data_IF_668275621297
#
_entry.id   IF_668275621297
#
_cell.length_a   1.000
_cell.length_b   1.000
_cell.length_c   1.000
_cell.angle_alpha   90.00
_cell.angle_beta   90.00
_cell.angle_gamma   90.00
#
_symmetry.space_group_name_H-M   'P 1'
#
loop_
_entity.id
_entity.type
_entity.pdbx_description
1 polymer ?
#
# COMPACT_ATOMS: atom_id res chain seq x y z
N UNK A 1 0.89 -30.10 -22.68
CA UNK A 1 1.96 -29.69 -21.56
C UNK A 1 1.25 -28.68 -21.05
N UNK A 2 0.16 -27.90 -20.71
CA UNK A 2 -0.63 -26.97 -20.04
C UNK A 2 -1.95 -27.29 -19.24
N UNK A 3 -2.42 -28.52 -19.71
CA UNK A 3 -3.71 -28.85 -19.19
C UNK A 3 -3.40 -30.44 -18.30
N UNK A 4 -2.29 -30.65 -18.45
CA UNK A 4 -1.87 -31.97 -17.52
C UNK A 4 -1.47 -32.21 -16.04
N UNK A 5 -1.03 -30.38 -16.18
CA UNK A 5 -0.31 -29.64 -15.26
C UNK A 5 -1.66 -29.40 -13.58
N UNK A 6 -2.77 -28.90 -14.94
CA UNK A 6 -4.14 -28.48 -13.94
C UNK A 6 -4.53 -29.58 -13.19
N UNK A 7 -5.37 -30.99 -13.43
CA UNK A 7 -5.54 -32.30 -13.25
C UNK A 7 -4.83 -32.46 -12.12
N UNK A 8 -3.38 -32.74 -12.04
CA UNK A 8 -2.37 -32.96 -10.87
C UNK A 8 -3.05 -31.87 -9.82
N UNK A 9 -3.52 -30.60 -9.89
CA UNK A 9 -3.56 -29.73 -8.77
C UNK A 9 -5.27 -29.72 -8.19
N UNK A 10 -6.29 -30.23 -9.22
CA UNK A 10 -7.24 -30.54 -8.71
C UNK A 10 -7.12 -32.14 -7.90
N UNK A 11 -6.07 -33.07 -8.24
CA UNK A 11 -6.26 -34.51 -7.92
C UNK A 11 -5.57 -34.61 -6.48
N UNK A 12 -4.96 -33.78 -6.42
CA UNK A 12 -3.53 -34.36 -4.81
C UNK A 12 -3.96 -33.20 -3.86
N UNK A 13 -5.23 -33.06 -3.56
CA UNK A 13 -5.77 -31.57 -2.85
C UNK A 13 -5.23 -32.11 -0.98
N UNK A 14 -4.44 -31.48 -0.63
CA UNK A 14 -3.98 -31.83 1.06
C UNK A 14 -5.33 -32.55 1.48
N UNK A 15 -4.76 -33.92 2.03
CA UNK A 15 -5.51 -34.51 2.39
C UNK A 15 -6.69 -34.02 3.46
N UNK A 16 -7.43 -33.54 3.25
CA UNK A 16 -8.83 -33.21 4.14
C UNK A 16 -8.93 -34.14 5.87
N UNK A 17 -7.90 -34.90 5.63
CA UNK A 17 -7.64 -35.29 7.13
C UNK A 17 -7.00 -34.91 8.14
N UNK A 18 -6.29 -33.66 7.57
CA UNK A 18 -5.17 -33.49 8.37
C UNK A 18 -5.46 -31.68 8.64
N UNK A 19 -6.41 -31.40 8.45
CA UNK A 19 -7.29 -30.35 8.89
C UNK A 19 -8.35 -30.33 9.81
N UNK A 20 -8.81 -31.48 9.77
CA UNK A 20 -10.13 -31.83 10.72
C UNK A 20 -9.28 -32.64 12.12
N UNK A 21 -8.12 -32.48 11.83
CA UNK A 21 -7.40 -33.53 13.39
C UNK A 21 -6.67 -32.18 14.20
N UNK A 22 -6.36 -31.20 13.11
CA UNK A 22 -5.21 -30.12 13.47
C UNK A 22 -5.85 -29.58 14.58
N UNK A 23 -7.13 -28.44 14.62
CA UNK A 23 -7.61 -27.91 15.76
C UNK A 23 -7.33 -28.66 17.12
N UNK A 24 -7.85 -29.46 16.87
CA UNK A 24 -8.31 -30.31 18.24
C UNK A 24 -7.16 -31.13 18.82
N UNK A 25 -6.19 -31.62 17.91
CA UNK A 25 -4.32 -32.39 18.49
C UNK A 25 -3.50 -31.25 18.74
N UNK A 26 -3.45 -29.94 18.16
CA UNK A 26 -2.39 -29.13 18.14
C UNK A 26 -1.95 -28.42 20.03
N UNK A 27 -3.33 -28.39 20.57
CA UNK A 27 -3.02 -28.40 21.87
C UNK A 27 -2.43 -29.40 23.08
N UNK A 28 -2.51 -30.93 22.40
CA UNK A 28 -2.15 -31.90 23.37
C UNK A 28 -0.67 -32.41 22.92
N UNK A 29 -0.27 -31.89 21.98
CA UNK A 29 1.11 -32.16 21.38
C UNK A 29 2.55 -31.84 22.48
N UNK A 30 3.87 -32.93 22.52
CA UNK A 30 5.12 -32.46 23.40
C UNK A 30 6.11 -32.03 21.94
N UNK A 31 6.39 -30.93 22.41
CA UNK A 31 7.33 -30.04 22.21
C UNK A 31 8.33 -30.79 20.84
N UNK A 32 8.49 -32.06 20.98
CA UNK A 32 9.33 -32.15 19.87
C UNK A 32 7.95 -33.13 18.97
N UNK A 33 7.29 -33.19 19.14
CA UNK A 33 6.23 -34.26 17.97
C UNK A 33 5.50 -32.76 17.02
N UNK A 34 5.89 -31.57 17.78
CA UNK A 34 5.20 -30.22 17.16
C UNK A 34 6.49 -30.17 16.14
N UNK A 35 7.74 -30.10 16.64
CA UNK A 35 8.79 -30.16 15.21
C UNK A 35 8.64 -30.79 14.12
N UNK A 36 8.61 -32.27 14.96
CA UNK A 36 8.85 -33.32 13.77
C UNK A 36 7.32 -32.90 12.52
N UNK A 37 6.07 -32.62 13.54
CA UNK A 37 5.24 -32.59 12.40
C UNK A 37 5.18 -31.71 11.76
N UNK A 38 5.92 -29.82 12.20
CA UNK A 38 6.06 -28.96 11.34
C UNK A 38 7.06 -29.44 9.90
N UNK A 39 8.25 -30.01 10.28
CA UNK A 39 9.15 -30.99 9.22
C UNK A 39 8.78 -31.26 8.35
N UNK A 40 8.10 -32.40 8.74
CA UNK A 40 7.30 -33.08 7.85
C UNK A 40 5.83 -32.27 7.05
N UNK A 41 5.44 -31.14 7.44
CA UNK A 41 4.92 -29.98 6.75
C UNK A 41 5.73 -29.08 5.38
N UNK A 42 6.85 -29.21 5.86
CA UNK A 42 7.72 -28.05 5.44
C UNK A 42 8.31 -29.02 4.41
N UNK A 43 8.65 -30.28 4.36
CA UNK A 43 8.88 -31.52 3.29
C UNK A 43 7.91 -31.42 2.24
N UNK A 44 6.82 -31.71 2.64
CA UNK A 44 5.47 -31.74 1.51
C UNK A 44 5.58 -30.69 0.92
N UNK A 45 5.69 -29.30 1.79
CA UNK A 45 5.41 -28.25 0.33
C UNK A 45 6.99 -27.96 -0.34
N UNK A 46 7.57 -28.78 0.03
CA UNK A 46 9.22 -28.63 -0.88
C UNK A 46 8.62 -29.96 -2.06
N UNK A 47 7.91 -30.56 -2.04
CA UNK A 47 7.57 -31.49 -3.05
C UNK A 47 6.20 -31.00 -3.83
N UNK A 48 5.93 -30.19 -3.24
CA UNK A 48 4.74 -29.22 -4.26
C UNK A 48 5.20 -27.84 -5.19
N UNK A 49 5.91 -27.09 -4.56
CA UNK A 49 6.78 -25.89 -4.64
C UNK A 49 8.24 -25.78 -5.34
N UNK A 50 8.41 -25.95 -6.28
CA UNK A 50 9.33 -25.94 -7.54
C UNK A 50 10.52 -24.82 -7.35
N UNK A 51 9.87 -23.97 -6.68
CA UNK A 51 11.20 -23.02 -6.29
C UNK A 51 11.38 -22.96 -4.87
N UNK A 52 10.41 -24.00 -3.82
CA UNK A 52 11.47 -24.40 -2.13
C UNK A 52 12.38 -25.25 -2.84
N UNK A 53 13.64 -25.40 -2.02
CA UNK A 53 14.10 -26.23 -1.34
C UNK A 53 14.71 -26.75 -0.02
N UNK A 54 14.28 -27.48 0.66
CA UNK A 54 14.29 -28.07 2.21
C UNK A 54 15.06 -27.78 2.22
N UNK A 55 16.35 -28.65 1.78
CA UNK A 55 17.57 -29.09 2.16
C UNK A 55 18.90 -27.56 2.07
N UNK A 56 18.43 -26.60 1.28
CA UNK A 56 19.25 -25.44 0.87
C UNK A 56 19.46 -24.83 1.87
N UNK A 57 20.61 -25.00 2.41
CA UNK A 57 21.76 -24.05 3.11
C UNK A 57 22.24 -22.70 2.38
N UNK A 58 22.00 -21.79 3.33
CA UNK A 58 23.38 -20.47 2.61
C UNK A 58 23.60 -19.59 3.88
N UNK A 59 24.31 -18.79 3.58
CA UNK A 59 25.56 -17.99 4.20
C UNK A 59 24.47 -17.04 4.72
N UNK A 60 25.01 -16.42 5.89
CA UNK A 60 24.09 -15.13 6.18
C UNK A 60 24.86 -13.87 5.38
N UNK A 61 25.29 -13.71 4.75
CA UNK A 61 26.43 -12.36 3.60
C UNK A 61 25.07 -12.85 2.83
N UNK A 62 25.10 -13.97 1.89
CA UNK A 62 24.36 -14.03 1.45
C UNK A 62 22.34 -13.88 0.99
N UNK A 63 22.08 -13.87 1.94
CA UNK A 63 20.95 -13.58 2.47
C UNK A 63 20.73 -12.04 2.51
N UNK A 64 21.59 -11.33 3.33
CA UNK A 64 21.94 -10.25 3.51
C UNK A 64 21.77 -9.23 2.02
N UNK A 65 22.36 -9.86 1.17
CA UNK A 65 22.57 -9.69 -0.42
C UNK A 65 21.25 -9.29 -1.28
N UNK A 66 20.22 -10.81 -0.71
CA UNK A 66 19.10 -10.65 -1.13
C UNK A 66 18.00 -9.35 -0.83
N UNK A 67 18.01 -9.49 0.84
CA UNK A 67 17.25 -8.42 1.36
C UNK A 67 17.96 -7.01 0.69
N UNK A 68 19.37 -6.80 0.64
CA UNK A 68 19.18 -5.66 -0.20
C UNK A 68 18.79 -5.25 -1.53
N UNK A 69 18.88 -6.00 -2.49
CA UNK A 69 18.28 -6.45 -3.68
C UNK A 69 16.78 -5.75 -3.41
N UNK A 70 16.04 -6.46 -2.07
CA UNK A 70 14.67 -5.77 -2.30
C UNK A 70 14.33 -4.40 -1.93
N UNK A 71 15.10 -4.30 -0.59
CA UNK A 71 15.71 -2.50 -0.23
C UNK A 71 15.32 -1.51 -1.46
N UNK A 72 16.73 -1.97 -2.11
CA UNK A 72 16.69 -1.11 -3.03
C UNK A 72 16.05 -1.28 -4.25
N UNK A 73 15.33 -1.96 -4.78
CA UNK A 73 14.47 -2.16 -5.51
C UNK A 73 13.21 -2.31 -5.66
N UNK A 74 12.56 -2.39 -4.39
CA UNK A 74 11.25 -2.99 -4.39
C UNK A 74 10.87 -1.51 -3.45
N UNK A 75 11.37 -1.62 -2.18
CA UNK A 75 11.26 -0.58 -1.02
C UNK A 75 11.28 0.81 -1.44
N UNK A 76 12.50 1.21 -2.04
CA UNK A 76 12.86 2.34 -2.50
C UNK A 76 11.42 2.86 -3.38
N UNK A 77 10.54 2.04 -4.81
CA UNK A 77 9.99 2.36 -5.83
C UNK A 77 8.99 2.87 -5.04
N UNK A 78 8.30 1.55 -3.79
CA UNK A 78 7.28 1.99 -3.30
C UNK A 78 7.53 2.93 -2.11
N UNK A 79 8.51 3.93 -1.90
CA UNK A 79 8.77 4.84 -1.71
C UNK A 79 8.56 5.95 -2.08
N UNK A 80 8.98 6.18 -3.74
CA UNK A 80 8.41 6.80 -4.85
C UNK A 80 6.94 6.90 -5.10
N UNK A 81 6.58 5.88 -4.96
CA UNK A 81 4.56 5.49 -4.95
C UNK A 81 4.27 6.67 -3.96
N UNK A 82 4.91 6.21 -2.51
CA UNK A 82 3.88 6.91 -1.40
C UNK A 82 4.28 8.34 -1.18
N UNK A 83 5.58 8.67 -2.22
CA UNK A 83 5.86 9.93 -1.87
C UNK A 83 4.61 11.12 -2.81
N UNK A 84 4.51 10.09 -3.98
CA UNK A 84 3.16 10.88 -4.86
C UNK A 84 1.83 10.34 -4.06
N UNK A 85 1.63 9.23 -3.46
CA UNK A 85 0.26 9.32 -2.92
C UNK A 85 0.02 10.90 -2.00
N UNK A 86 1.37 11.02 -0.64
CA UNK A 86 1.54 11.72 0.24
C UNK A 86 1.22 13.47 -0.94
N UNK A 87 2.11 13.59 -1.46
CA UNK A 87 1.68 14.73 -2.43
C UNK A 87 0.12 15.01 -2.58
N UNK A 88 -0.35 13.89 -3.40
CA UNK A 88 -1.96 13.96 -3.81
C UNK A 88 -3.03 14.12 -2.23
N UNK A 89 -2.85 13.66 -1.17
CA UNK A 89 -2.95 13.93 -0.37
C UNK A 89 -3.20 15.34 0.28
N UNK A 90 -2.11 16.03 -0.07
CA UNK A 90 -1.36 17.16 0.25
C UNK A 90 -2.12 18.49 -0.38
N UNK A 91 -2.55 18.14 -1.54
CA UNK A 91 -3.01 19.01 -3.06
C UNK A 91 -3.84 20.08 -2.21
N UNK A 92 -5.16 19.43 -1.66
CA UNK A 92 -5.95 20.46 -0.81
C UNK A 92 -5.51 21.30 0.14
N UNK A 93 -4.84 20.93 0.99
CA UNK A 93 -3.89 21.96 1.96
C UNK A 93 -3.22 23.03 1.27
N UNK A 94 -2.61 22.56 -0.05
CA UNK A 94 -1.98 23.45 -0.85
C UNK A 94 -3.25 24.69 -1.53
N UNK A 95 -3.69 24.24 -1.97
CA UNK A 95 -4.81 25.10 -3.12
C UNK A 95 -5.51 25.66 -2.18
N UNK A 96 -5.77 25.84 -0.82
CA UNK A 96 -6.47 26.04 -0.20
C UNK A 96 -5.94 27.41 -0.06
N UNK A 97 -4.66 27.78 -0.35
CA UNK A 97 -3.68 28.82 -0.32
C UNK A 97 -3.66 29.89 -1.50
N UNK A 98 -4.08 29.40 -2.55
CA UNK A 98 -4.95 29.79 -3.72
C UNK A 98 -6.48 30.09 -3.19
N UNK A 99 -7.57 31.01 -4.09
CA UNK A 99 -8.13 31.11 -4.23
C UNK A 99 -9.08 29.96 -4.91
N UNK A 100 -9.36 28.50 -4.64
CA UNK A 100 -9.81 27.66 -4.87
C UNK A 100 -11.94 27.95 -4.27
N UNK A 101 -11.57 28.10 -3.19
CA UNK A 101 -13.10 28.43 -2.30
C UNK A 101 -13.87 29.65 -3.31
N UNK A 102 -13.65 30.43 -3.13
CA UNK A 102 -14.10 31.60 -4.18
C UNK A 102 -14.24 31.57 -5.92
N UNK A 103 -13.40 30.82 -6.58
CA UNK A 103 -13.41 30.16 -7.50
C UNK A 103 -14.41 29.13 -7.89
N UNK A 104 -14.85 28.14 -6.85
CA UNK A 104 -15.68 27.37 -6.80
C UNK A 104 -17.03 27.55 -6.17
N UNK A 105 -17.08 28.79 -5.06
CA UNK A 105 -18.40 29.43 -4.59
C UNK A 105 -18.59 28.83 -3.33
N UNK A 106 -17.45 28.81 -2.86
CA UNK A 106 -18.15 27.32 -1.49
C UNK A 106 -16.88 28.03 -0.14
N UNK A 107 -17.61 27.69 1.02
CA UNK A 107 -17.10 27.54 1.82
C UNK A 107 -16.56 26.86 2.86
N UNK A 108 -15.46 27.27 3.69
CA UNK A 108 -14.89 26.48 4.44
C UNK A 108 -15.80 24.97 5.30
N UNK A 109 -16.88 24.88 5.45
CA UNK A 109 -17.71 24.04 5.69
C UNK A 109 -18.09 23.00 4.60
N UNK A 110 -18.13 23.41 2.97
CA UNK A 110 -18.04 21.97 2.27
C UNK A 110 -16.47 22.07 2.15
N UNK A 111 -15.43 22.87 2.18
CA UNK A 111 -14.26 22.12 2.12
C UNK A 111 -14.13 20.79 3.48
N UNK A 112 -13.91 21.27 4.30
CA UNK A 112 -14.29 19.83 5.49
C UNK A 112 -15.40 18.88 5.28
N UNK A 113 -16.47 19.05 4.74
CA UNK A 113 -17.15 18.03 4.01
C UNK A 113 -16.61 17.34 2.97
N UNK A 114 -15.55 18.33 2.35
CA UNK A 114 -14.91 17.11 0.84
C UNK A 114 -14.24 16.40 1.72
N UNK A 115 -13.42 16.81 3.02
CA UNK A 115 -12.38 15.91 3.37
C UNK A 115 -12.97 14.60 4.23
N UNK A 116 -14.52 14.76 4.84
CA UNK A 116 -15.31 13.89 5.70
C UNK A 116 -15.89 13.01 4.45
N UNK A 117 -15.97 13.38 3.32
CA UNK A 117 -16.43 12.57 2.42
C UNK A 117 -15.22 11.71 1.70
N UNK A 118 -14.24 12.03 1.54
CA UNK A 118 -12.91 11.46 1.37
C UNK A 118 -12.68 10.33 2.53
N UNK A 119 -12.58 10.61 3.38
CA UNK A 119 -12.37 9.87 4.37
C UNK A 119 -13.67 8.45 4.33
N UNK A 120 -14.97 9.07 4.75
CA UNK A 120 -15.77 7.91 4.51
C UNK A 120 -15.60 6.63 3.58
N UNK A 121 -15.30 7.31 2.17
CA UNK A 121 -15.07 6.50 0.92
C UNK A 121 -13.95 5.61 1.02
N UNK A 122 -12.68 6.53 1.76
CA UNK A 122 -11.11 5.99 2.24
C UNK A 122 -11.51 4.36 2.97
N UNK A 123 -12.64 4.93 4.44
CA UNK A 123 -12.67 3.42 5.21
C UNK A 123 -13.32 2.26 4.50
N UNK A 124 -14.68 2.88 3.71
CA UNK A 124 -15.33 1.86 3.16
C UNK A 124 -15.04 1.02 2.02
N UNK A 125 -14.21 1.78 1.03
CA UNK A 125 -13.24 0.87 0.08
C UNK A 125 -11.73 -0.10 0.51
N UNK A 126 -11.48 -0.02 1.54
CA UNK A 126 -10.72 -0.38 2.32
C UNK A 126 -10.54 -1.97 2.00
N UNK A 127 -11.51 -2.66 2.82
CA UNK A 127 -11.57 -3.79 3.01
C UNK A 127 -11.90 -4.36 1.65
N UNK A 128 -12.88 -3.49 1.14
CA UNK A 128 -13.21 -4.40 -0.23
C UNK A 128 -12.16 -4.58 -1.37
N UNK A 129 -11.42 -2.97 -1.51
CA UNK A 129 -10.04 -3.33 -2.13
C UNK A 129 -9.28 -4.17 -1.57
N UNK A 130 -8.85 -4.52 -1.02
CA UNK A 130 -7.86 -5.25 -0.26
C UNK A 130 -8.24 -6.57 -0.16
N UNK A 131 -9.87 -7.04 -0.22
CA UNK A 131 -10.04 -8.39 -0.75
C UNK A 131 -9.72 -8.79 -2.00
N UNK A 132 -10.10 -7.65 -3.44
CA UNK A 132 -9.64 -7.64 -4.81
C UNK A 132 -8.08 -8.01 -4.71
N UNK A 133 -7.39 -7.47 -4.37
CA UNK A 133 -5.95 -7.47 -4.24
C UNK A 133 -5.21 -8.60 -3.84
N UNK A 134 -5.60 -9.50 -2.73
CA UNK A 134 -6.08 -10.73 -2.98
C UNK A 134 -6.05 -12.08 -3.97
N UNK A 135 -6.95 -11.36 -4.84
CA UNK A 135 -7.30 -12.07 -5.95
C UNK A 135 -6.56 -11.72 -7.54
N UNK A 136 -6.54 -10.32 -7.39
CA UNK A 136 -5.80 -9.72 -8.84
C UNK A 136 -4.37 -9.70 -9.26
N UNK A 137 -3.77 -9.90 -7.38
CA UNK A 137 -2.34 -9.60 -7.15
C UNK A 137 -1.95 -8.26 -6.89
N UNK A 138 -1.61 -8.28 -5.63
CA UNK A 138 -0.61 -6.94 -5.82
C UNK A 138 -0.16 -6.13 -6.87
N UNK A 139 1.17 -7.02 -7.30
CA UNK A 139 1.65 -6.14 -8.56
C UNK A 139 0.69 -5.34 -9.99
N UNK A 140 -0.54 -6.01 -9.96
CA UNK A 140 -1.27 -5.39 -10.59
C UNK A 140 -1.90 -4.60 -10.11
N UNK A 141 -3.24 -4.74 -9.08
CA UNK A 141 -3.96 -4.01 -8.15
C UNK A 141 -3.32 -2.57 -7.60
N UNK A 142 -2.14 -2.29 -7.16
CA UNK A 142 -1.85 -1.03 -6.61
C UNK A 142 -1.60 -0.19 -7.64
N UNK A 143 -0.69 -0.68 -9.07
CA UNK A 143 -0.39 0.54 -9.76
C UNK A 143 -1.58 0.91 -10.86
N UNK A 144 -2.62 -0.39 -11.02
CA UNK A 144 -4.36 0.19 -10.90
C UNK A 144 -5.15 1.37 -10.40
N UNK A 145 -4.84 0.72 -8.95
CA UNK A 145 -5.15 2.14 -7.76
C UNK A 145 -4.94 3.15 -8.65
N UNK A 146 -3.21 3.41 -8.37
CA UNK A 146 -2.23 4.76 -8.23
C UNK A 146 -3.02 5.76 -10.28
N UNK A 147 -3.32 4.76 -10.51
CA UNK A 147 -3.17 5.32 -12.27
C UNK A 147 -5.27 6.17 -12.01
N UNK A 148 -5.86 4.92 -11.41
CA UNK A 148 -7.53 5.22 -11.02
C UNK A 148 -7.46 6.93 -10.66
N UNK A 149 -6.81 6.87 -9.45
CA UNK A 149 -6.44 7.97 -8.21
C UNK A 149 -6.01 8.90 -8.89
N UNK A 150 -4.80 9.09 -9.68
CA UNK A 150 -4.12 10.10 -10.47
C UNK A 150 -4.33 10.33 -11.17
N UNK A 151 -5.83 10.11 -11.91
CA UNK A 151 -6.49 10.57 -13.06
C UNK A 151 -7.45 10.98 -12.32
N UNK A 152 -8.08 10.34 -11.35
CA UNK A 152 -9.14 10.85 -10.46
C UNK A 152 -8.95 12.70 -9.75
N UNK A 153 -7.43 12.63 -9.16
CA UNK A 153 -6.80 14.00 -9.24
C UNK A 153 -6.54 15.01 -9.99
N UNK A 154 -6.20 14.55 -11.53
CA UNK A 154 -6.20 15.12 -12.40
C UNK A 154 -7.15 15.37 -13.10
N UNK A 155 -8.49 14.92 -12.81
CA UNK A 155 -9.87 15.48 -13.65
C UNK A 155 -10.63 16.68 -12.31
N UNK A 156 -9.79 17.07 -10.96
CA UNK A 156 -10.06 17.75 -10.42
C UNK A 156 -10.47 19.32 -10.80
N UNK A 157 -9.34 19.34 -12.33
CA UNK A 157 -9.20 20.83 -12.90
C UNK A 157 -10.65 21.34 -13.43
N UNK A 158 -11.44 20.51 -13.56
CA UNK A 158 -12.82 20.79 -14.23
C UNK A 158 -13.69 21.04 -13.11
N UNK A 159 -13.40 20.90 -12.14
CA UNK A 159 -14.60 20.99 -10.40
C UNK A 159 -14.50 22.96 -10.91
N UNK A 160 -16.20 23.15 -10.90
CA UNK A 160 -16.62 24.25 -11.22
C UNK A 160 -17.45 24.60 -9.77
N UNK A 161 -18.13 23.77 -9.28
CA UNK A 161 -19.10 23.59 -8.05
C UNK A 161 -18.55 22.76 -6.69
N UNK A 162 -19.85 22.88 -5.88
CA UNK A 162 -20.14 22.08 -4.68
C UNK A 162 -19.74 20.70 -4.87
N UNK A 163 -20.89 20.20 -6.00
CA UNK A 163 -21.05 19.22 -6.28
C UNK A 163 -20.37 18.33 -6.73
N UNK A 164 -18.99 19.49 -8.04
CA UNK A 164 -18.09 18.17 -8.53
C UNK A 164 -17.01 18.65 -7.55
N UNK A 165 -17.13 19.06 -6.76
CA UNK A 165 -15.80 19.28 -5.62
C UNK A 165 -16.28 17.61 -4.83
N UNK A 166 -17.63 17.57 -4.26
CA UNK A 166 -17.61 16.12 -3.44
C UNK A 166 -17.57 15.17 -3.86
N UNK A 167 -18.02 15.03 -5.49
CA UNK A 167 -18.02 13.82 -5.72
C UNK A 167 -16.66 13.58 -6.50
N UNK A 168 -15.60 14.49 -7.00
CA UNK A 168 -13.88 14.15 -6.94
C UNK A 168 -13.28 13.39 -5.84
N UNK A 169 -14.14 14.41 -4.21
CA UNK A 169 -13.29 13.87 -3.24
C UNK A 169 -13.57 12.46 -3.04
N UNK A 170 -14.73 11.95 -3.62
CA UNK A 170 -15.37 10.53 -2.79
C UNK A 170 -14.78 9.72 -4.03
N UNK A 171 -14.57 9.71 -5.25
CA UNK A 171 -13.66 9.14 -5.73
C UNK A 171 -12.12 8.63 -5.74
N UNK A 172 -11.44 9.76 -5.47
CA UNK A 172 -9.87 9.96 -4.66
C UNK A 172 -9.72 9.10 -3.75
N UNK A 173 -11.16 9.26 -2.88
CA UNK A 173 -10.93 8.50 -1.21
C UNK A 173 -11.00 7.00 -1.76
N UNK A 174 -12.14 6.94 -2.45
CA UNK A 174 -12.15 5.49 -3.04
C UNK A 174 -10.80 4.41 -3.81
N UNK A 175 -10.19 5.11 -4.23
CA UNK A 175 -9.13 4.79 -5.43
C UNK A 175 -7.53 4.66 -4.37
N UNK A 176 -7.76 5.82 -3.35
CA UNK A 176 -6.44 5.24 -2.47
C UNK A 176 -6.86 4.47 -1.67
N UNK A 177 -8.01 4.00 -0.98
CA UNK A 177 -8.08 2.92 0.13
C UNK A 177 -7.41 1.79 0.30
N UNK A 178 -7.04 1.46 -1.33
CA UNK A 178 -6.38 -0.05 -1.22
C UNK A 178 -4.67 0.25 -1.64
N UNK A 179 -4.56 0.99 -0.89
CA UNK A 179 -2.68 1.40 -1.27
C UNK A 179 -2.11 1.22 0.01
N UNK A 180 -2.12 1.71 1.05
CA UNK A 180 -1.21 1.49 2.14
C UNK A 180 -1.48 -0.19 3.07
N UNK A 181 -2.19 -0.58 3.06
CA UNK A 181 -2.44 -2.13 3.68
C UNK A 181 -2.47 -3.20 2.16
N UNK A 182 -2.14 -2.71 1.24
CA UNK A 182 -1.83 -3.15 -0.22
C UNK A 182 -0.47 -3.53 -0.17
N UNK A 183 0.05 -2.05 -0.24
CA UNK A 183 1.66 -2.06 0.06
C UNK A 183 2.24 -3.13 1.39
N UNK A 184 1.52 -3.20 2.48
CA UNK A 184 1.99 -3.50 3.77
C UNK A 184 1.90 -5.41 3.73
N UNK A 185 0.83 -5.79 2.71
CA UNK A 185 0.58 -6.87 2.28
C UNK A 185 1.87 -8.01 1.47
N UNK A 186 1.94 -6.71 0.35
CA UNK A 186 2.86 -6.95 -0.75
C UNK A 186 4.48 -6.98 -0.24
N UNK A 187 4.75 -5.88 0.70
CA UNK A 187 5.82 -6.36 1.44
C UNK A 187 6.45 -7.41 2.01
N UNK A 188 5.04 -8.12 2.82
CA UNK A 188 5.20 -9.39 3.49
C UNK A 188 5.58 -10.71 2.81
N UNK A 189 5.30 -10.79 1.48
CA UNK A 189 5.69 -11.74 -0.20
C UNK A 189 7.37 -11.59 -0.31
N UNK A 190 8.30 -10.36 0.47
CA UNK A 190 9.50 -10.24 0.09
C UNK A 190 10.10 -10.66 1.72
N UNK A 191 9.59 -10.06 2.36
CA UNK A 191 10.58 -9.43 3.99
C UNK A 191 9.96 -10.91 5.42
N UNK A 192 10.87 -10.94 5.90
CA UNK A 192 10.30 -11.78 6.91
C UNK A 192 10.01 -11.15 8.31
N UNK A 193 9.05 -11.94 9.15
CA UNK A 193 8.25 -11.04 10.41
C UNK A 193 9.15 -9.96 11.06
N UNK A 194 10.31 -10.88 11.38
CA UNK A 194 11.25 -9.75 12.05
C UNK A 194 11.44 -8.87 11.25
N UNK A 195 11.95 -8.72 10.04
CA UNK A 195 12.62 -7.43 9.33
C UNK A 195 11.27 -6.50 8.77
N UNK A 196 9.80 -6.87 8.73
CA UNK A 196 8.50 -5.86 8.42
C UNK A 196 8.87 -4.37 9.40
N UNK A 197 9.11 -4.92 10.95
CA UNK A 197 8.74 -3.51 11.44
C UNK A 197 9.74 -2.47 11.04
N UNK A 198 10.97 -2.63 10.66
CA UNK A 198 11.84 -1.85 10.02
C UNK A 198 11.79 -1.17 8.49
N UNK A 199 11.14 -1.90 7.66
CA UNK A 199 10.90 -1.42 6.19
C UNK A 199 9.24 -0.76 6.26
N UNK A 200 8.74 -1.20 7.29
CA UNK A 200 7.57 -0.22 7.47
C UNK A 200 8.05 1.18 7.73
N UNK A 201 8.79 1.37 8.82
CA UNK A 201 9.16 2.54 9.34
C UNK A 201 9.66 3.43 8.37
N UNK A 202 11.09 2.77 7.42
CA UNK A 202 11.39 3.14 6.29
C UNK A 202 10.19 3.87 5.28
N UNK A 203 8.99 3.00 5.17
CA UNK A 203 7.93 3.37 4.47
C UNK A 203 7.57 4.62 5.07
N UNK A 204 7.06 4.73 6.36
CA UNK A 204 6.37 5.79 6.71
C UNK A 204 7.46 7.04 6.85
N UNK A 205 8.91 6.66 6.46
CA UNK A 205 9.51 8.06 6.87
C UNK A 205 9.47 8.79 5.56
N UNK A 206 9.19 8.01 4.30
CA UNK A 206 8.87 9.11 3.44
C UNK A 206 8.01 10.07 3.10
N UNK A 207 7.13 9.97 4.22
CA UNK A 207 6.24 10.93 4.71
C UNK A 207 6.32 12.39 5.05
N UNK A 208 7.62 12.49 5.60
CA UNK A 208 8.43 13.54 6.14
C UNK A 208 8.83 14.19 4.94
N UNK A 209 9.21 13.28 3.94
CA UNK A 209 10.04 13.74 2.60
C UNK A 209 9.24 14.63 2.03
N UNK A 210 7.93 13.96 1.33
CA UNK A 210 6.64 14.27 0.66
C UNK A 210 6.24 15.63 1.28
N UNK A 211 5.98 15.67 2.65
CA UNK A 211 5.64 17.10 3.13
C UNK A 211 6.58 17.98 2.86
N UNK A 212 7.80 17.80 2.96
CA UNK A 212 8.57 19.35 2.94
C UNK A 212 8.55 18.99 1.46
N UNK A 213 8.23 18.40 1.00
CA UNK A 213 8.73 18.45 -1.20
C UNK A 213 7.18 19.46 -1.49
N UNK A 214 5.98 18.83 -0.98
CA UNK A 214 5.03 19.26 -1.40
C UNK A 214 4.79 20.75 -1.36
N UNK A 215 5.12 21.91 -0.41
CA UNK A 215 4.78 22.92 -0.24
C UNK A 215 5.84 23.64 -1.05
N UNK A 216 6.95 23.19 -1.39
CA UNK A 216 7.93 23.79 -2.27
C UNK A 216 7.24 23.96 -3.74
N UNK A 217 7.09 22.62 -4.32
CA UNK A 217 6.03 22.04 -5.62
C UNK A 217 4.89 23.07 -5.51
N UNK A 218 3.74 23.41 -4.48
CA UNK A 218 2.56 24.34 -4.74
C UNK A 218 3.15 25.28 -4.80
N UNK A 219 4.14 26.12 -4.28
CA UNK A 219 5.03 27.60 -4.56
C UNK A 219 4.91 27.39 -5.88
N UNK A 220 5.54 26.28 -6.52
CA UNK A 220 6.06 26.91 -7.73
C UNK A 220 4.84 26.93 -8.80
N UNK A 221 4.13 26.03 -8.71
CA UNK A 221 2.74 25.40 -9.34
C UNK A 221 1.85 26.67 -9.61
N UNK A 222 1.40 27.29 -8.61
CA UNK A 222 0.73 27.75 -7.96
C UNK A 222 0.34 29.30 -8.40
N UNK A 223 2.05 29.66 -8.56
CA UNK A 223 2.32 30.88 -9.50
C UNK A 223 2.02 30.51 -11.33
N UNK A 224 1.71 29.92 -11.73
CA UNK A 224 1.56 29.42 -13.17
C UNK A 224 -0.21 30.04 -12.91
N UNK A 225 -1.28 30.86 -11.91
CA UNK A 225 -2.27 31.05 -11.98
C UNK A 225 -2.20 32.27 -13.38
N UNK A 226 -3.42 32.12 -13.95
CA UNK A 226 -3.69 32.92 -15.52
C UNK A 226 -2.55 32.61 -16.97
N UNK A 227 -2.32 31.57 -16.57
CA UNK A 227 -1.49 30.48 -17.49
C UNK A 227 -2.64 30.16 -18.30
N UNK A 228 -2.57 29.98 -19.77
CA UNK A 228 -4.27 29.47 -20.43
C UNK A 228 -5.25 29.74 -19.48
N UNK A 229 -5.48 30.81 -18.85
CA UNK A 229 -6.77 31.43 -18.65
C UNK A 229 -7.48 30.18 -17.22
N UNK A 230 -6.19 29.49 -17.03
CA UNK A 230 -6.92 28.74 -15.39
C UNK A 230 -6.08 29.44 -14.01
N UNK A 231 -7.01 28.90 -13.54
CA UNK A 231 -6.87 28.73 -11.75
C UNK A 231 -5.42 28.04 -11.23
N UNK A 232 -4.41 28.68 -10.66
CA UNK A 232 -2.89 27.98 -10.12
C UNK A 232 -3.26 26.63 -9.22
N UNK A 233 -4.67 26.51 -8.23
CA UNK A 233 -4.95 25.26 -7.94
C UNK A 233 -5.48 24.24 -9.13
N UNK A 234 -5.90 24.86 -10.12
CA UNK A 234 -5.84 23.73 -11.81
C UNK A 234 -4.78 22.90 -12.23
N UNK A 235 -3.64 23.99 -12.19
CA UNK A 235 -2.17 23.43 -12.45
C UNK A 235 -1.85 22.71 -11.49
N UNK A 236 -2.49 22.44 -10.20
CA UNK A 236 -1.33 21.90 -9.13
C UNK A 236 -2.69 20.62 -9.49
N UNK A 237 -3.71 20.28 -9.07
CA UNK A 237 -3.99 19.09 -9.40
C UNK A 237 -3.86 18.66 -11.05
N UNK A 238 -3.69 19.07 -11.88
CA UNK A 238 -3.08 18.54 -12.94
C UNK A 238 -2.18 18.36 -13.18
N UNK A 239 -1.00 18.66 -12.68
CA UNK A 239 0.80 18.45 -13.10
C UNK A 239 0.75 17.07 -12.07
N UNK A 240 0.27 17.39 -10.90
CA UNK A 240 0.55 16.57 -9.66
C UNK A 240 -0.36 14.77 -10.19
N UNK A 241 -1.56 15.13 -10.75
CA UNK A 241 -2.34 14.11 -10.93
C UNK A 241 -1.81 13.25 -12.53
N UNK A 242 -0.87 14.34 -13.13
CA UNK A 242 -0.40 13.01 -14.44
C UNK A 242 0.67 12.92 -13.90
N UNK A 243 1.62 13.63 -13.03
CA UNK A 243 2.65 12.54 -12.41
C UNK A 243 2.53 11.40 -11.79
N UNK A 244 1.57 11.24 -11.15
CA UNK A 244 1.20 10.09 -10.00
C UNK A 244 0.65 8.72 -11.42
N UNK A 245 0.25 9.54 -11.84
CA UNK A 245 -0.73 8.15 -13.24
C UNK A 245 0.65 8.17 -13.66
N UNK A 246 1.55 8.63 -14.21
CA UNK A 246 2.31 8.03 -15.02
C UNK A 246 3.19 7.64 -13.89
N UNK A 247 3.85 7.85 -12.77
CA UNK A 247 4.71 6.35 -12.02
C UNK A 247 3.58 5.30 -11.63
N UNK A 248 2.03 5.41 -11.59
CA UNK A 248 1.14 4.34 -11.46
C UNK A 248 1.27 3.55 -12.78
N UNK A 249 1.41 4.23 -14.12
CA UNK A 249 1.76 3.29 -15.61
C UNK A 249 3.40 2.66 -15.34
N UNK A 250 4.31 3.44 -15.23
CA UNK A 250 5.55 2.91 -14.80
C UNK A 250 5.63 1.96 -13.89
N UNK A 251 4.78 1.55 -12.36
CA UNK A 251 4.58 0.43 -11.84
C UNK A 251 4.32 -0.52 -12.70
N UNK A 252 3.39 -0.54 -12.94
CA UNK A 252 3.04 -2.17 -13.55
C UNK A 252 4.36 -2.51 -14.13
N UNK A 253 5.00 -1.97 -14.77
CA UNK A 253 6.64 -2.38 -15.53
C UNK A 253 7.45 -3.18 -14.43
N UNK A 254 7.74 -2.17 -13.44
CA UNK A 254 8.62 -2.11 -12.14
C UNK A 254 8.23 -3.25 -11.39
N UNK A 255 6.95 -3.62 -10.84
CA UNK A 255 6.40 -4.06 -9.69
C UNK A 255 6.59 -5.64 -10.05
N UNK A 256 7.47 -6.65 -9.38
CA UNK A 256 7.17 -8.18 -10.02
C UNK A 256 6.33 -8.65 -9.36
N UNK A 257 5.81 -9.84 -9.22
CA UNK A 257 4.55 -10.32 -8.84
C UNK A 257 4.88 -10.95 -7.72
N UNK A 258 6.60 -11.54 -7.41
CA UNK A 258 6.80 -12.07 -6.62
C UNK A 258 8.48 -12.24 -6.37
N UNK A 259 9.28 -12.87 -5.71
CA UNK A 259 10.25 -13.16 -5.65
C UNK A 259 10.44 -14.42 -6.49
N UNK A 260 10.30 -15.54 -7.52
CA UNK A 260 10.16 -16.25 -8.74
C UNK A 260 10.12 -15.11 -10.05
N UNK A 261 9.12 -14.34 -9.93
CA UNK A 261 8.71 -13.22 -10.93
C UNK A 261 9.63 -12.00 -11.43
N UNK A 262 10.54 -12.16 -10.85
CA UNK A 262 11.51 -11.01 -11.11
C UNK A 262 11.96 -10.52 -12.69
N UNK A 263 11.41 -11.51 -13.27
CA UNK A 263 12.16 -10.99 -15.07
C UNK A 263 10.68 -10.42 -15.41
N UNK A 264 10.71 -9.72 -16.32
CA UNK A 264 9.72 -8.33 -16.79
C UNK A 264 9.94 -7.15 -17.55
N UNK A 265 9.30 -6.72 -18.52
CA UNK A 265 9.25 -6.13 -19.95
C UNK A 265 10.16 -4.75 -19.39
N UNK A 266 10.47 -4.27 -18.20
CA UNK A 266 11.68 -3.12 -17.98
C UNK A 266 12.01 -3.66 -16.88
N UNK A 267 12.44 -4.98 -16.54
CA UNK A 267 13.02 -6.09 -15.90
C UNK A 267 13.72 -7.60 -16.75
N UNK A 268 14.42 -6.72 -17.68
CA UNK A 268 15.06 -7.71 -18.39
C UNK A 268 15.82 -9.42 -18.31
N UNK A 269 16.85 -8.54 -16.82
CA UNK A 269 18.20 -9.55 -16.47
C UNK A 269 17.45 -10.26 -15.17
N UNK A 270 16.00 -9.65 -14.88
CA UNK A 270 15.66 -10.54 -13.45
C UNK A 270 16.21 -9.21 -12.69
N UNK A 271 15.99 -9.45 -11.05
CA UNK A 271 16.10 -8.84 -10.27
C UNK A 271 16.91 -9.73 -9.09
N UNK A 272 16.86 -11.09 -9.25
CA UNK A 272 17.42 -12.00 -8.22
C UNK A 272 18.67 -12.81 -9.34
N UNK A 273 19.46 -14.12 -9.27
CA UNK A 273 19.67 -14.95 -9.44
C UNK A 273 18.67 -16.03 -9.17
N UNK A 274 18.80 -17.31 -9.94
CA UNK A 274 18.36 -18.74 -9.62
C UNK A 274 18.50 -18.93 -8.28
N UNK A 275 19.98 -19.09 -8.05
CA UNK A 275 20.23 -19.28 -6.41
C UNK A 275 19.56 -18.13 -5.44
N UNK A 276 19.96 -16.66 -5.63
CA UNK A 276 19.08 -15.94 -5.02
C UNK A 276 17.29 -16.07 -4.98
N UNK A 277 16.71 -16.17 -5.99
CA UNK A 277 15.55 -16.74 -5.69
C UNK A 277 15.11 -18.21 -5.11
N UNK A 278 16.09 -18.59 -4.82
CA UNK A 278 15.50 -20.20 -3.67
C UNK A 278 15.52 -19.32 -2.67
N UNK A 279 16.84 -18.84 -1.95
CA UNK A 279 17.40 -18.22 -0.99
C UNK A 279 16.12 -17.05 -0.69
N UNK A 280 15.69 -16.62 -1.51
CA UNK A 280 14.44 -15.83 -1.13
C UNK A 280 13.04 -16.58 -0.39
N UNK A 281 12.74 -16.82 -1.18
CA UNK A 281 11.36 -18.29 -0.94
C UNK A 281 11.66 -19.21 -0.08
N UNK A 282 12.68 -19.75 0.38
CA UNK A 282 13.15 -21.08 0.98
C UNK A 282 13.10 -19.83 2.89
N UNK A 283 13.38 -18.62 2.68
CA UNK A 283 13.98 -17.92 4.12
C UNK A 283 12.41 -17.63 4.20
N UNK A 284 11.61 -17.23 3.84
CA UNK A 284 9.98 -17.18 3.71
C UNK A 284 9.06 -17.98 4.27
N UNK A 285 9.13 -18.93 3.75
CA UNK A 285 8.51 -20.43 3.75
C UNK A 285 9.03 -20.72 5.17
N UNK A 286 10.02 -21.14 5.27
CA UNK A 286 10.59 -21.08 6.88
C UNK A 286 9.78 -20.32 7.95
N UNK A 287 10.23 -18.61 7.84
CA UNK A 287 9.78 -17.77 8.40
C UNK A 287 7.98 -17.90 9.19
N UNK A 288 7.28 -18.08 7.46
CA UNK A 288 6.09 -18.61 7.77
C UNK A 288 5.55 -19.55 6.50
N UNK A 289 5.48 -20.93 7.31
CA UNK A 289 4.67 -21.71 6.10
C UNK A 289 3.54 -21.66 5.40
N UNK A 290 2.70 -20.43 6.41
CA UNK A 290 1.24 -20.60 5.48
C UNK A 290 1.38 -20.05 4.44
N UNK A 291 2.55 -19.25 3.77
CA UNK A 291 2.95 -18.61 2.89
C UNK A 291 2.74 -19.48 1.69
N UNK A 292 3.51 -20.81 1.68
CA UNK A 292 3.67 -21.65 0.62
C UNK A 292 2.30 -22.52 0.25
N UNK A 293 0.97 -21.81 0.76
CA UNK A 293 -0.12 -22.79 0.54
C UNK A 293 -0.88 -21.51 -0.69
N UNK A 294 -1.23 -22.14 -1.70
CA UNK A 294 -1.69 -21.11 -2.58
C UNK A 294 -3.24 -21.27 -2.88
N UNK A 295 -3.48 -21.47 -1.96
CA UNK A 295 -5.10 -22.08 -1.30
C UNK A 295 -5.57 -20.71 -0.79
N UNK A 296 -4.62 -19.46 0.06
CA UNK A 296 -4.66 -18.44 0.58
C UNK A 296 -4.81 -17.13 -0.40
N UNK A 297 -5.43 -17.74 -1.67
CA UNK A 297 -5.32 -16.31 -2.59
C UNK A 297 -6.28 -15.84 -2.60
N UNK A 298 -7.85 -16.23 -2.20
CA UNK A 298 -8.92 -16.31 -2.20
C UNK A 298 -9.36 -16.26 -0.51
N UNK A 299 -10.21 -14.60 0.08
CA UNK A 299 -10.50 -15.08 1.69
C UNK A 299 -11.90 -15.20 1.24
N UNK A 300 -12.27 -16.30 2.15
CA UNK A 300 -13.54 -16.56 2.33
C UNK A 300 -14.34 -15.49 3.11
N UNK A 301 -15.59 -15.11 2.67
CA UNK A 301 -15.97 -14.35 3.51
C UNK A 301 -16.51 -14.57 5.13
N UNK A 302 -16.31 -15.81 5.44
CA UNK A 302 -16.45 -16.55 6.63
C UNK A 302 -14.96 -15.90 7.27
N UNK A 303 -13.87 -15.75 7.17
CA UNK A 303 -12.40 -15.29 7.21
C UNK A 303 -12.74 -14.20 8.00
N UNK A 304 -13.49 -13.39 7.33
CA UNK A 304 -13.67 -11.79 7.13
C UNK A 304 -14.38 -11.60 8.57
N UNK A 305 -15.64 -12.44 8.73
CA UNK A 305 -16.45 -11.79 9.86
C UNK A 305 -15.72 -12.72 10.78
N UNK A 306 -14.88 -13.39 11.31
CA UNK A 306 -14.07 -14.14 12.05
C UNK A 306 -13.17 -13.03 12.42
N UNK A 307 -12.33 -12.64 11.74
CA UNK A 307 -11.40 -11.19 11.54
C UNK A 307 -12.30 -10.36 12.14
N UNK A 308 -13.24 -9.63 12.05
CA UNK A 308 -14.12 -8.30 12.73
C UNK A 308 -14.17 -8.76 13.96
N UNK A 309 -15.06 -10.42 14.29
CA UNK A 309 -15.53 -10.57 15.56
C UNK A 309 -14.61 -11.08 16.61
N UNK A 310 -12.94 -10.78 15.87
CA UNK A 310 -11.55 -11.60 17.05
C UNK A 310 -12.04 -10.15 18.00
N UNK A 311 -11.65 -10.98 19.43
CA UNK A 311 -11.34 -10.00 20.46
C UNK A 311 -9.82 -9.11 20.46
N UNK A 312 -8.87 -10.04 19.74
CA UNK A 312 -7.92 -9.34 20.14
C UNK A 312 -7.73 -8.12 18.98
N UNK A 313 -8.28 -7.81 17.84
CA UNK A 313 -8.40 -6.74 16.92
C UNK A 313 -8.67 -5.79 18.00
N UNK A 314 -9.99 -5.75 18.68
CA UNK A 314 -10.72 -4.49 19.21
C UNK A 314 -9.89 -3.70 19.64
N UNK A 315 -9.02 -4.39 20.81
CA UNK A 315 -8.11 -3.43 21.68
C UNK A 315 -6.89 -2.86 20.71
N UNK A 316 -6.45 -3.21 19.65
CA UNK A 316 -5.91 -2.88 18.83
C UNK A 316 -6.27 -1.55 18.00
N UNK A 317 -7.16 -1.85 17.59
CA UNK A 317 -8.11 -0.61 16.98
C UNK A 317 -8.18 0.28 17.82
N UNK A 318 -8.43 0.32 19.41
CA UNK A 318 -9.52 1.60 20.08
C UNK A 318 -7.81 2.11 20.65
N UNK A 319 -6.36 1.57 20.79
CA UNK A 319 -5.22 2.14 21.18
C UNK A 319 -5.03 2.58 20.04
N UNK A 320 -4.84 2.75 18.46
CA UNK A 320 -4.45 3.10 17.54
C UNK A 320 -5.77 4.58 17.66
N UNK A 321 -7.02 3.95 17.57
CA UNK A 321 -7.79 5.54 17.41
C UNK A 321 -7.19 6.27 18.51
N UNK A 322 -7.43 6.14 19.73
CA UNK A 322 -7.14 6.73 20.71
C UNK A 322 -5.64 7.52 20.59
N UNK A 323 -4.65 6.99 20.22
CA UNK A 323 -3.29 7.52 20.28
C UNK A 323 -3.23 8.25 18.85
N UNK A 324 -3.89 8.33 18.00
CA UNK A 324 -3.81 9.00 16.63
C UNK A 324 -5.22 10.28 16.63
N UNK A 325 -5.95 10.26 17.52
CA UNK A 325 -6.80 11.35 17.57
C UNK A 325 -6.07 12.40 18.19
N UNK A 326 -4.93 13.19 19.19
CA UNK A 326 -4.68 14.05 18.97
C UNK A 326 -3.68 14.91 17.49
N UNK A 327 -3.43 14.10 17.04
CA UNK A 327 -2.33 14.01 16.33
C UNK A 327 -3.13 15.10 14.89
N UNK A 328 -4.17 14.61 14.20
CA UNK A 328 -4.83 14.99 13.60
C UNK A 328 -5.30 16.29 13.11
N UNK A 329 -5.86 16.92 14.24
CA UNK A 329 -6.79 17.91 14.12
C UNK A 329 -5.33 19.24 14.25
N UNK A 330 -4.56 19.06 14.95
CA UNK A 330 -3.55 19.97 15.17
C UNK A 330 -2.94 19.66 13.60
N UNK A 331 -1.94 18.48 13.14
CA UNK A 331 -1.55 19.11 11.67
C UNK A 331 -2.59 19.53 10.68
N UNK A 332 -3.75 19.40 10.34
CA UNK A 332 -4.92 20.00 9.71
C UNK A 332 -5.12 21.20 9.69
N UNK A 333 -5.53 22.08 10.75
CA UNK A 333 -5.91 23.30 11.03
C UNK A 333 -4.65 24.25 11.45
N UNK A 334 -2.85 23.06 11.42
CA UNK A 334 -2.01 24.47 11.45
C UNK A 334 -1.26 25.55 10.69
N UNK A 335 -1.89 25.26 9.49
CA UNK A 335 -1.86 26.70 8.24
C UNK A 335 -2.79 27.81 8.74
N UNK A 336 -3.68 27.25 9.31
CA UNK A 336 -5.04 28.12 9.80
C UNK A 336 -5.14 28.87 10.87
N UNK A 337 -4.32 28.22 12.07
CA UNK A 337 -4.05 28.74 12.88
C UNK A 337 -3.10 29.49 13.04
N UNK A 338 -1.78 29.15 12.17
CA UNK A 338 -0.93 30.20 12.05
C UNK A 338 -1.13 31.71 11.16
N UNK A 339 -2.74 31.31 9.93
CA UNK A 339 -2.84 32.60 9.60
C UNK A 339 -4.14 33.59 10.90
N UNK A 340 -4.70 32.93 11.54
CA UNK A 340 -5.19 33.72 12.58
C UNK A 340 -4.38 34.26 13.60
N UNK A 341 -3.00 33.59 13.90
CA UNK A 341 -2.41 34.16 14.47
C UNK A 341 -1.21 35.80 14.09
N UNK A 342 -1.81 36.02 12.75
CA UNK A 342 -1.45 36.89 11.66
C UNK A 342 -0.18 37.24 10.75
N UNK A 343 0.72 35.65 10.83
CA UNK A 343 1.12 35.08 9.46
C UNK A 343 0.43 34.68 8.38
N UNK A 344 0.80 35.81 6.94
CA UNK A 344 0.86 35.85 6.17
C UNK A 344 0.66 34.55 5.41
N UNK A 345 -0.83 34.53 4.29
CA UNK A 345 -0.98 32.37 3.92
C UNK A 345 0.29 32.26 3.04
N UNK A 346 1.24 32.20 2.68
CA UNK A 346 2.46 32.28 1.74
C UNK A 346 3.60 31.92 3.38
N UNK A 347 3.74 32.67 4.11
CA UNK A 347 4.64 32.38 5.31
C UNK A 347 4.21 31.42 6.41
N UNK A 348 2.65 31.50 5.82
CA UNK A 348 2.44 30.31 7.07
C UNK A 348 2.38 29.09 6.65
N UNK A 349 2.41 28.56 5.46
CA UNK A 349 2.98 27.36 4.87
C UNK A 349 4.10 27.09 5.01
N UNK A 350 5.10 28.12 4.66
CA UNK A 350 6.16 27.62 4.92
C UNK A 350 7.04 27.19 6.32
N UNK A 351 6.11 27.97 7.65
CA UNK A 351 6.62 27.77 9.09
C UNK A 351 5.47 26.34 8.99
N UNK A 352 5.43 25.99 8.08
CA UNK A 352 4.74 24.19 9.02
C UNK A 352 4.97 23.23 8.03
N UNK A 353 6.13 23.68 7.47
CA UNK A 353 7.54 22.60 6.80
C UNK A 353 8.84 22.39 8.20
N UNK A 354 8.49 21.06 8.62
CA UNK A 354 9.17 20.47 9.70
C UNK A 354 10.69 20.92 9.50
#
# INVERSE_FOLDING_TARGET
MSSEKQEVYEHNGVPGDLEHKGSDASSSLNGETQADYADEKLRVLGQVNPHYDHDLTWTPAEEKEVVRIFDLKILSWIGVMFFFLQLDRGNMSNALTDNIMVDLGVDLNTMTLGTTVFILFFCFFEIPSNLVLRRAGAHRWIPFLMVLWGLATAAQLWMHNKATFLICRAFVGMFEAGYIPGIAIYLTTYYKRQEMALRMSIFWSTLAIANSCAGVLAYFILQLRGAAGLAGWKWLFLIEGVATTFVGVLSFFILPEGPTATRGYLRFAGYLTERQELIAITRLIRDDPSKADPSKKIVPKADVWRAVKSPRIWPNLLIGFFGLLPSTPIGGFAPLILKMLGFNGLKANLMTIP
#
